data_IF_785882260354
#
_entry.id   IF_785882260354
#
_cell.length_a   1.000
_cell.length_b   1.000
_cell.length_c   1.000
_cell.angle_alpha   90.00
_cell.angle_beta   90.00
_cell.angle_gamma   90.00
#
_symmetry.space_group_name_H-M   'P 1'
#
loop_
_entity.id
_entity.type
_entity.pdbx_description
1 polymer ?
#
# COMPACT_ATOMS: atom_id res chain seq x y z
N UNK A 1 -15.43 -6.75 -12.94
CA UNK A 1 -14.33 -6.80 -13.76
C UNK A 1 -14.26 -8.00 -14.76
N UNK A 2 -14.51 -8.20 -16.10
CA UNK A 2 -14.68 -9.49 -16.53
C UNK A 2 -13.50 -9.80 -17.07
N UNK A 3 -13.02 -11.12 -16.65
CA UNK A 3 -11.56 -11.24 -17.20
C UNK A 3 -11.33 -10.78 -18.48
N UNK A 4 -9.98 -10.81 -19.40
CA UNK A 4 -10.24 -10.79 -20.82
C UNK A 4 -9.64 -12.26 -21.17
N UNK A 5 -10.44 -12.88 -21.92
CA UNK A 5 -10.55 -14.14 -22.56
C UNK A 5 -10.34 -14.09 -24.21
N UNK A 6 -9.79 -15.05 -24.74
CA UNK A 6 -8.90 -15.18 -26.21
C UNK A 6 -8.64 -16.92 -26.26
N UNK A 7 -9.57 -17.30 -27.33
CA UNK A 7 -9.42 -18.34 -27.64
C UNK A 7 -8.34 -18.39 -28.88
N UNK A 8 -7.96 -19.82 -29.23
CA UNK A 8 -7.09 -20.10 -30.22
C UNK A 8 -7.11 -21.13 -30.75
N UNK A 9 -6.57 -21.40 -32.24
CA UNK A 9 -6.73 -22.79 -32.86
C UNK A 9 -5.62 -23.21 -33.09
N UNK A 10 -5.28 -24.43 -33.53
CA UNK A 10 -4.20 -25.07 -33.68
C UNK A 10 -3.45 -24.57 -34.61
N UNK A 11 -3.44 -23.54 -35.11
CA UNK A 11 -2.01 -22.53 -36.13
C UNK A 11 -2.16 -21.35 -35.31
N UNK A 12 -2.52 -21.00 -33.52
CA UNK A 12 -2.46 -20.10 -32.76
C UNK A 12 -3.01 -18.75 -33.48
N UNK A 13 -4.08 -18.75 -34.02
CA UNK A 13 -5.34 -17.75 -35.00
C UNK A 13 -6.02 -17.67 -33.50
N UNK A 14 -6.56 -16.06 -33.69
CA UNK A 14 -7.35 -16.08 -32.70
C UNK A 14 -8.64 -15.97 -33.53
N UNK A 15 -9.50 -17.03 -32.82
CA UNK A 15 -11.03 -17.25 -32.77
C UNK A 15 -12.24 -16.69 -32.50
N UNK A 16 -12.20 -16.24 -31.26
CA UNK A 16 -12.84 -15.49 -30.51
C UNK A 16 -12.09 -15.16 -29.16
N UNK A 17 -12.26 -13.44 -28.77
CA UNK A 17 -12.18 -13.05 -28.58
C UNK A 17 -13.39 -12.51 -27.33
N UNK A 18 -12.85 -11.79 -26.21
CA UNK A 18 -14.20 -10.88 -25.61
C UNK A 18 -14.47 -9.73 -25.28
N UNK A 19 -15.17 -8.95 -25.42
CA UNK A 19 -14.83 -7.33 -25.18
C UNK A 19 -13.54 -6.73 -24.22
N UNK A 20 -13.34 -7.15 -23.03
CA UNK A 20 -12.18 -7.39 -22.22
C UNK A 20 -10.79 -7.96 -23.17
N UNK A 21 -10.57 -8.33 -23.70
CA UNK A 21 -10.00 -9.01 -24.20
C UNK A 21 -9.27 -8.08 -25.49
N UNK A 22 -10.18 -7.16 -26.20
CA UNK A 22 -10.69 -6.01 -27.01
C UNK A 22 -9.73 -4.62 -26.38
N UNK A 23 -10.59 -4.46 -25.13
CA UNK A 23 -9.79 -3.06 -24.62
C UNK A 23 -8.88 -3.33 -23.87
N UNK A 24 -8.15 -4.91 -23.66
CA UNK A 24 -6.96 -4.87 -23.28
C UNK A 24 -6.08 -5.12 -24.22
N UNK A 25 -6.02 -5.19 -25.29
CA UNK A 25 -5.44 -5.68 -26.63
C UNK A 25 -5.33 -3.93 -27.51
N UNK A 26 -5.93 -3.01 -26.59
CA UNK A 26 -6.51 -1.46 -27.50
C UNK A 26 -6.81 -1.91 -29.08
N UNK A 27 -8.08 -2.82 -29.23
CA UNK A 27 -7.76 -3.39 -30.32
C UNK A 27 -9.36 -3.05 -30.96
N UNK A 28 -9.91 -2.72 -31.47
CA UNK A 28 -11.25 -2.39 -32.37
C UNK A 28 -11.82 -3.64 -32.49
N UNK A 29 -13.30 -3.56 -32.42
CA UNK A 29 -13.86 -4.62 -32.26
C UNK A 29 -14.04 -5.73 -33.79
N UNK A 30 -14.22 -6.81 -33.21
CA UNK A 30 -13.80 -8.01 -34.53
C UNK A 30 -12.34 -8.03 -34.90
N UNK A 31 -11.68 -6.81 -34.77
CA UNK A 31 -10.01 -6.88 -35.56
C UNK A 31 -8.89 -8.02 -34.99
N UNK A 32 -9.37 -8.70 -34.35
CA UNK A 32 -8.82 -9.34 -33.80
C UNK A 32 -8.82 -10.90 -34.50
N UNK A 33 -10.44 -10.75 -35.03
CA UNK A 33 -10.21 -12.52 -35.33
C UNK A 33 -9.52 -13.05 -36.58
N UNK A 34 -8.85 -14.00 -36.75
CA UNK A 34 -7.96 -14.67 -37.74
C UNK A 34 -7.12 -14.23 -38.12
N UNK A 35 -6.42 -13.39 -36.74
CA UNK A 35 -4.97 -12.89 -36.67
C UNK A 35 -3.68 -13.92 -35.55
N UNK A 36 -2.93 -13.68 -35.76
CA UNK A 36 -1.93 -14.01 -34.88
C UNK A 36 -1.24 -12.81 -33.89
N UNK A 37 -1.13 -13.40 -32.42
CA UNK A 37 -0.82 -12.06 -31.32
C UNK A 37 -0.27 -10.99 -31.59
N UNK A 38 0.57 -11.80 -32.48
CA UNK A 38 1.98 -10.77 -32.94
C UNK A 38 1.46 -9.46 -33.90
N UNK A 39 0.62 -9.75 -34.72
CA UNK A 39 0.35 -9.21 -35.57
C UNK A 39 -0.49 -7.71 -35.41
N UNK A 40 -1.00 -8.34 -33.55
CA UNK A 40 -2.47 -7.13 -33.32
C UNK A 40 -1.12 -6.13 -32.02
N UNK A 41 -0.41 -6.83 -31.42
CA UNK A 41 -0.03 -6.31 -30.08
C UNK A 41 1.92 -6.76 -29.77
N UNK A 42 2.35 -5.26 -29.85
CA UNK A 42 3.66 -5.87 -29.38
C UNK A 42 4.53 -5.90 -27.99
N UNK A 43 3.38 -5.48 -27.08
CA UNK A 43 3.65 -6.16 -25.56
C UNK A 43 3.41 -6.86 -25.04
N UNK A 44 2.16 -7.78 -25.24
CA UNK A 44 2.32 -9.24 -24.61
C UNK A 44 2.93 -10.30 -25.51
N UNK A 45 3.08 -9.95 -26.40
CA UNK A 45 3.96 -11.38 -27.24
C UNK A 45 4.65 -12.22 -26.92
N UNK A 46 5.97 -11.21 -26.32
CA UNK A 46 7.29 -12.06 -25.94
C UNK A 46 6.49 -13.50 -24.86
N UNK A 47 5.75 -12.50 -24.31
CA UNK A 47 5.58 -14.10 -23.10
C UNK A 47 4.48 -15.04 -23.51
N UNK A 48 3.29 -14.23 -24.35
CA UNK A 48 2.05 -15.53 -24.15
C UNK A 48 2.02 -15.85 -25.57
N UNK A 49 2.96 -16.02 -26.70
CA UNK A 49 3.09 -16.37 -27.82
C UNK A 49 4.02 -17.67 -27.39
N UNK A 50 5.36 -17.84 -26.74
CA UNK A 50 5.46 -18.47 -26.34
C UNK A 50 4.55 -19.94 -25.51
N UNK A 51 3.90 -19.32 -24.48
CA UNK A 51 3.06 -20.36 -23.67
C UNK A 51 2.09 -20.73 -24.28
N UNK A 52 1.40 -20.11 -25.34
CA UNK A 52 0.42 -20.66 -26.71
C UNK A 52 0.74 -22.00 -27.38
N UNK A 53 1.82 -22.03 -27.67
CA UNK A 53 2.98 -22.85 -28.76
C UNK A 53 3.44 -24.01 -27.38
N UNK A 54 3.68 -23.71 -26.52
CA UNK A 54 3.93 -24.57 -25.25
C UNK A 54 2.21 -25.60 -24.86
N UNK A 55 1.59 -24.91 -24.88
CA UNK A 55 0.33 -25.56 -24.07
C UNK A 55 -0.32 -26.35 -25.86
N UNK A 56 -0.39 -25.91 -26.42
CA UNK A 56 -0.72 -26.44 -28.21
C UNK A 56 0.08 -27.87 -28.43
N UNK A 57 1.65 -27.51 -28.40
CA UNK A 57 2.15 -28.74 -28.37
C UNK A 57 2.37 -29.81 -26.97
N UNK A 58 1.86 -29.24 -25.72
CA UNK A 58 2.28 -30.53 -25.21
C UNK A 58 0.98 -30.94 -24.16
N UNK A 59 -0.05 -30.62 -25.14
CA UNK A 59 -0.90 -30.35 -23.90
C UNK A 59 -1.55 -30.44 -21.96
N UNK A 60 -0.73 -29.47 -21.61
CA UNK A 60 -0.45 -29.14 -20.29
C UNK A 60 -0.39 -27.61 -20.47
N UNK A 61 -1.44 -27.33 -19.50
CA UNK A 61 -1.55 -25.58 -18.74
C UNK A 61 -0.18 -25.48 -18.32
N UNK A 62 -0.26 -24.15 -19.21
CA UNK A 62 1.30 -23.01 -18.25
C UNK A 62 0.13 -21.88 -17.83
N UNK A 63 0.94 -21.22 -16.82
CA UNK A 63 0.18 -19.79 -16.40
C UNK A 63 2.13 -19.17 -16.02
N UNK A 64 1.32 -17.55 -16.40
CA UNK A 64 2.50 -16.46 -15.63
C UNK A 64 2.02 -15.19 -15.34
N UNK A 65 2.35 -14.51 -14.69
CA UNK A 65 2.25 -13.45 -14.36
C UNK A 65 2.87 -12.43 -15.24
N UNK A 66 2.42 -11.33 -16.19
CA UNK A 66 3.37 -10.19 -16.72
C UNK A 66 2.43 -9.21 -16.84
N UNK A 67 3.40 -8.11 -16.96
CA UNK A 67 2.70 -6.41 -17.08
C UNK A 67 2.74 -6.39 -18.73
N UNK A 68 1.00 -5.98 -18.82
CA UNK A 68 0.95 -5.71 -19.91
C UNK A 68 0.28 -4.25 -20.14
N UNK A 69 1.96 -3.66 -21.32
CA UNK A 69 1.85 -2.11 -21.70
C UNK A 69 0.62 -1.70 -22.73
N UNK A 70 0.03 -0.67 -22.06
CA UNK A 70 1.03 0.32 -22.01
C UNK A 70 0.07 0.39 -19.91
N UNK A 71 -0.43 0.13 -19.39
CA UNK A 71 -1.65 -0.04 -18.28
C UNK A 71 -1.03 -0.26 -17.26
N UNK A 72 0.73 -0.46 -17.38
CA UNK A 72 1.47 -0.78 -15.68
C UNK A 72 0.55 -1.76 -15.08
N UNK A 73 -0.49 -2.84 -15.50
CA UNK A 73 -1.37 -3.41 -14.75
C UNK A 73 -0.63 -4.68 -14.93
N UNK A 74 -0.83 -5.38 -13.76
CA UNK A 74 -0.02 -6.52 -13.64
C UNK A 74 -1.72 -8.55 -14.05
N UNK A 75 -1.27 -9.14 -14.97
CA UNK A 75 -2.25 -9.68 -15.38
C UNK A 75 -1.30 -11.23 -14.77
N UNK A 76 -2.41 -12.33 -14.46
CA UNK A 76 -2.52 -13.62 -14.62
C UNK A 76 -2.79 -14.22 -15.61
N UNK A 77 -2.06 -14.81 -16.78
CA UNK A 77 -2.59 -15.28 -17.78
C UNK A 77 -2.32 -16.66 -17.75
N UNK A 78 -3.35 -17.14 -17.89
CA UNK A 78 -3.50 -18.46 -17.79
C UNK A 78 -3.67 -19.21 -18.72
N UNK A 79 -3.12 -19.83 -20.11
CA UNK A 79 -3.61 -20.36 -21.31
C UNK A 79 -3.94 -22.23 -21.22
N UNK A 80 -4.92 -22.85 -21.32
CA UNK A 80 -5.05 -23.69 -21.50
C UNK A 80 -5.56 -24.58 -22.41
N UNK A 81 -5.13 -26.13 -22.88
CA UNK A 81 -6.20 -26.68 -24.21
C UNK A 81 -7.07 -27.24 -24.23
N UNK A 82 -7.58 -26.47 -25.44
CA UNK A 82 -8.95 -27.30 -25.78
C UNK A 82 -8.76 -28.46 -26.19
N UNK A 83 -9.40 -29.16 -25.43
CA UNK A 83 -9.42 -30.63 -26.21
C UNK A 83 -10.98 -31.30 -26.44
N UNK A 84 -10.68 -31.82 -27.87
CA UNK A 84 -12.11 -32.93 -28.20
C UNK A 84 -12.15 -34.06 -27.56
N UNK A 85 -13.76 -34.46 -27.02
CA UNK A 85 -13.81 -36.35 -26.76
C UNK A 85 -12.86 -36.77 -27.21
N UNK A 86 -12.23 -36.59 -28.37
CA UNK A 86 -11.14 -37.97 -28.57
C UNK A 86 -9.49 -37.63 -27.76
N UNK A 87 -9.56 -36.80 -27.33
CA UNK A 87 -9.00 -35.97 -26.50
C UNK A 87 -7.44 -35.63 -27.38
N UNK A 88 -7.56 -35.54 -28.22
CA UNK A 88 -6.32 -34.82 -29.38
C UNK A 88 -6.90 -33.22 -28.96
N UNK A 89 -5.88 -31.92 -28.92
CA UNK A 89 -5.79 -31.17 -28.66
C UNK A 89 -6.76 -30.29 -30.40
N UNK A 90 -7.78 -28.95 -30.15
CA UNK A 90 -7.97 -28.54 -31.06
C UNK A 90 -7.63 -26.90 -30.92
N UNK A 91 -7.24 -26.58 -29.66
CA UNK A 91 -7.16 -25.28 -30.01
C UNK A 91 -6.39 -25.24 -28.50
N UNK A 92 -6.41 -23.38 -27.93
CA UNK A 92 -6.15 -22.91 -26.58
C UNK A 92 -6.75 -22.29 -26.61
N UNK A 93 -6.90 -21.98 -25.03
CA UNK A 93 -7.86 -20.80 -24.58
C UNK A 93 -6.83 -19.87 -23.42
N UNK A 94 -6.54 -18.97 -23.65
CA UNK A 94 -6.01 -17.92 -22.96
C UNK A 94 -6.75 -16.50 -22.26
N UNK A 95 -6.82 -16.90 -20.44
CA UNK A 95 -7.83 -16.06 -19.73
C UNK A 95 -6.32 -14.99 -19.02
N UNK A 96 -6.92 -13.73 -18.90
CA UNK A 96 -6.27 -12.54 -18.83
C UNK A 96 -7.18 -11.84 -16.77
N UNK A 97 -6.46 -12.32 -15.98
CA UNK A 97 -6.71 -11.92 -14.54
C UNK A 97 -6.25 -10.63 -14.32
N UNK A 98 -6.67 -9.87 -14.39
CA UNK A 98 -6.10 -8.45 -13.38
C UNK A 98 -6.00 -8.84 -12.00
N UNK A 99 -4.86 -8.91 -11.80
CA UNK A 99 -4.32 -8.92 -10.27
C UNK A 99 -3.72 -7.75 -9.73
N UNK A 100 -3.88 -6.84 -10.27
CA UNK A 100 -2.69 -5.28 -10.05
C UNK A 100 -3.27 -4.54 -8.52
N UNK A 101 -4.60 -5.04 -8.34
CA UNK A 101 -5.01 -4.71 -6.92
C UNK A 101 -4.32 -5.64 -6.34
N UNK A 102 -4.32 -6.69 -5.88
CA UNK A 102 -3.73 -8.05 -5.11
C UNK A 102 -2.30 -7.88 -5.40
N UNK A 103 -1.54 -7.23 -6.20
CA UNK A 103 0.15 -7.52 -6.56
C UNK A 103 0.15 -6.37 -5.80
N UNK A 104 -0.53 -4.92 -5.86
CA UNK A 104 0.23 -3.57 -5.10
C UNK A 104 0.07 -3.89 -3.92
N UNK A 105 -1.41 -4.66 -3.36
CA UNK A 105 -1.91 -5.23 -1.63
C UNK A 105 -0.54 -5.81 -1.05
N UNK A 106 -0.08 -7.05 -2.08
CA UNK A 106 0.97 -7.78 -1.27
C UNK A 106 2.40 -7.06 -1.45
N UNK A 107 2.53 -6.23 -2.53
CA UNK A 107 3.60 -5.23 -2.32
C UNK A 107 3.97 -4.20 -1.14
N UNK A 108 3.55 -3.88 -0.83
CA UNK A 108 3.04 -2.74 0.17
C UNK A 108 3.23 -3.46 1.73
N UNK A 109 2.38 -4.43 1.45
CA UNK A 109 2.56 -5.55 2.64
C UNK A 109 4.24 -5.53 3.31
N UNK A 110 5.08 -6.15 1.82
CA UNK A 110 5.93 -6.32 1.81
C UNK A 110 7.44 -5.53 2.47
N UNK A 111 7.08 -4.58 1.23
CA UNK A 111 7.89 -2.77 2.30
C UNK A 111 6.80 -2.56 3.68
N UNK A 112 5.87 -2.56 4.04
CA UNK A 112 5.49 -2.55 5.24
C UNK A 112 6.61 -3.06 6.21
N UNK A 113 6.71 -4.63 6.00
CA UNK A 113 7.46 -5.29 7.04
C UNK A 113 8.82 -5.10 6.82
N UNK A 114 9.24 -4.61 5.61
CA UNK A 114 10.82 -4.02 5.39
C UNK A 114 11.11 -2.94 6.45
N UNK A 115 10.20 -1.73 5.87
CA UNK A 115 10.41 -0.87 6.91
C UNK A 115 10.17 -0.63 8.04
N UNK A 116 9.22 -1.25 8.58
CA UNK A 116 9.56 -1.63 10.43
C UNK A 116 10.09 -2.22 10.92
N UNK A 117 11.09 -3.48 10.06
CA UNK A 117 12.19 -4.02 10.31
C UNK A 117 13.10 -2.91 10.87
N UNK A 118 12.93 -1.65 9.55
CA UNK A 118 14.24 -1.15 9.67
C UNK A 118 14.38 0.05 10.79
N UNK A 119 12.85 0.27 10.86
CA UNK A 119 12.73 1.35 11.86
C UNK A 119 12.56 1.36 13.09
N UNK A 120 12.69 -0.32 13.43
CA UNK A 120 12.57 -1.14 14.89
C UNK A 120 14.38 -0.97 15.24
N UNK A 121 15.10 -1.66 14.12
CA UNK A 121 16.45 -1.94 14.25
C UNK A 121 17.41 -0.36 14.77
N UNK A 122 17.01 0.50 13.97
CA UNK A 122 18.03 1.65 14.21
C UNK A 122 18.18 1.96 15.57
N UNK A 123 16.92 2.28 16.36
CA UNK A 123 16.80 2.95 17.89
C UNK A 123 17.43 1.80 18.61
N UNK A 124 17.36 0.51 18.39
CA UNK A 124 17.82 -0.80 19.42
C UNK A 124 19.42 -0.81 18.99
N UNK A 125 19.55 -0.85 17.71
CA UNK A 125 21.38 -0.52 17.96
C UNK A 125 22.07 0.62 18.23
N UNK A 126 21.06 1.80 18.22
CA UNK A 126 21.90 3.03 19.17
C UNK A 126 21.77 2.65 20.97
N UNK A 127 20.60 2.16 21.08
CA UNK A 127 20.34 2.30 22.22
C UNK A 127 21.91 0.92 22.79
N UNK A 128 21.62 -0.18 22.58
CA UNK A 128 23.22 -0.92 22.35
C UNK A 128 24.32 -0.34 22.50
N UNK A 129 24.39 0.20 21.45
CA UNK A 129 25.34 1.06 21.54
C UNK A 129 26.18 2.05 22.57
N UNK A 130 24.99 2.90 23.21
CA UNK A 130 25.04 3.74 24.02
C UNK A 130 25.30 2.57 25.82
N UNK A 131 24.97 1.85 25.59
CA UNK A 131 24.32 0.44 27.01
C UNK A 131 25.96 0.01 26.51
N UNK A 132 26.71 -0.71 25.75
CA UNK A 132 28.29 -0.24 25.29
C UNK A 132 29.31 0.26 26.10
N UNK A 133 28.82 1.68 25.40
CA UNK A 133 29.37 2.58 25.63
C UNK A 133 29.71 2.87 27.28
N UNK A 134 28.28 2.80 28.03
CA UNK A 134 28.73 3.35 29.39
C UNK A 134 29.10 1.91 30.06
N UNK A 135 29.10 0.80 29.88
CA UNK A 135 29.75 -0.50 30.41
C UNK A 135 31.45 -0.32 30.19
N UNK A 136 32.03 0.13 29.07
CA UNK A 136 33.27 0.72 28.42
C UNK A 136 34.13 1.49 29.40
N UNK A 137 33.64 2.15 30.40
CA UNK A 137 33.93 3.40 31.62
C UNK A 137 33.15 4.70 31.65
N UNK A 138 32.36 4.93 30.70
CA UNK A 138 31.52 5.86 30.44
C UNK A 138 30.85 6.16 31.42
N UNK A 139 30.42 5.32 32.66
CA UNK A 139 29.71 5.36 33.89
C UNK A 139 30.31 6.43 34.80
N UNK A 140 31.76 6.36 34.67
CA UNK A 140 32.64 7.16 35.94
C UNK A 140 32.44 8.58 35.74
N UNK A 141 32.11 8.95 34.18
CA UNK A 141 31.94 10.55 33.87
C UNK A 141 30.66 10.49 34.05
N UNK A 142 29.86 11.15 35.17
CA UNK A 142 28.29 11.60 35.77
C UNK A 142 27.67 12.43 34.34
N UNK A 143 28.24 13.31 33.63
CA UNK A 143 27.98 13.98 32.77
C UNK A 143 27.38 13.22 31.53
N UNK A 144 28.71 12.23 31.03
CA UNK A 144 28.58 11.19 29.83
C UNK A 144 27.60 10.44 30.13
N UNK A 145 27.34 10.09 31.53
CA UNK A 145 26.50 8.85 31.77
C UNK A 145 25.35 9.33 31.81
N UNK A 146 24.77 10.44 32.35
CA UNK A 146 23.34 10.87 32.36
C UNK A 146 22.93 11.44 30.74
N UNK A 147 24.03 11.80 30.21
CA UNK A 147 22.98 12.29 28.51
C UNK A 147 23.34 11.01 28.19
N UNK A 148 23.94 9.81 27.80
CA UNK A 148 23.65 8.79 27.44
C UNK A 148 22.37 7.38 27.76
N UNK A 149 22.21 7.99 29.21
CA UNK A 149 20.64 7.44 30.08
C UNK A 149 19.94 8.52 29.33
N UNK A 150 20.00 9.45 29.21
CA UNK A 150 18.86 10.18 28.45
C UNK A 150 18.60 10.11 26.98
N UNK A 151 19.58 9.87 26.51
CA UNK A 151 19.48 9.18 25.03
C UNK A 151 18.88 7.86 24.86
N UNK A 152 19.24 6.97 25.73
CA UNK A 152 18.69 5.50 26.02
C UNK A 152 17.01 5.38 25.99
N UNK A 153 16.80 6.46 27.03
CA UNK A 153 15.34 6.76 26.75
C UNK A 153 14.71 7.36 26.11
N UNK A 154 15.05 8.28 25.53
CA UNK A 154 14.15 8.86 24.36
C UNK A 154 13.96 7.78 23.33
N UNK A 155 15.32 7.01 22.57
CA UNK A 155 15.36 5.83 21.49
C UNK A 155 14.15 4.86 22.23
N UNK A 156 14.13 4.17 23.53
CA UNK A 156 12.99 3.31 24.20
C UNK A 156 11.27 4.25 24.07
N UNK A 157 11.35 5.63 24.12
CA UNK A 157 9.87 6.08 23.85
C UNK A 157 9.89 5.54 22.31
N UNK A 158 10.73 6.19 21.71
CA UNK A 158 10.36 6.31 20.02
C UNK A 158 10.01 4.73 19.85
N UNK A 159 10.52 3.99 20.13
CA UNK A 159 9.95 1.94 20.38
C UNK A 159 8.52 1.76 20.65
N UNK A 160 8.51 2.27 21.79
CA UNK A 160 7.22 2.33 22.04
C UNK A 160 6.17 3.24 21.33
N UNK A 161 6.24 4.68 20.84
CA UNK A 161 5.38 4.93 20.01
C UNK A 161 5.36 3.76 18.72
N UNK A 162 6.59 3.73 18.18
CA UNK A 162 6.53 2.84 16.77
C UNK A 162 5.66 1.36 17.07
N UNK A 163 5.62 0.82 17.92
CA UNK A 163 5.17 -0.56 18.52
C UNK A 163 3.46 -0.66 18.73
N UNK A 164 3.46 0.76 19.12
CA UNK A 164 1.58 1.03 19.35
C UNK A 164 1.23 1.43 18.32
N UNK A 165 2.00 2.29 17.32
CA UNK A 165 1.32 2.37 16.14
C UNK A 165 0.97 1.11 14.66
N UNK A 166 2.38 0.29 15.17
CA UNK A 166 1.78 -1.27 14.90
C UNK A 166 0.47 -1.99 14.79
N UNK A 167 0.77 -1.64 16.75
CA UNK A 167 -0.72 -2.48 17.10
C UNK A 167 -1.99 -1.45 16.27
N UNK A 168 -1.74 -0.43 16.49
CA UNK A 168 -3.15 0.27 15.78
C UNK A 168 -3.24 -0.26 14.36
N UNK A 169 -2.63 -0.20 13.68
CA UNK A 169 -2.78 -0.23 12.21
C UNK A 169 -3.48 -1.70 11.93
N UNK A 170 -2.51 -2.77 12.69
CA UNK A 170 -2.93 -4.22 12.94
C UNK A 170 -4.46 -4.60 13.37
N UNK A 171 -4.93 -3.78 14.40
CA UNK A 171 -6.48 -3.79 14.47
C UNK A 171 -7.38 -2.85 13.84
N UNK A 172 -6.72 -2.35 12.75
CA UNK A 172 -7.26 -1.48 11.47
C UNK A 172 -7.78 -2.70 10.63
N UNK A 173 -6.83 -2.67 10.49
CA UNK A 173 -6.39 -4.29 9.28
C UNK A 173 -7.87 -5.61 9.35
N UNK A 174 -7.68 -5.97 10.94
CA UNK A 174 -8.40 -6.97 11.10
C UNK A 174 -9.98 -7.04 10.86
N UNK A 175 -10.66 -5.69 10.46
CA UNK A 175 -11.75 -5.40 10.60
C UNK A 175 -12.53 -5.77 12.16
N UNK A 176 -12.17 -5.86 13.11
CA UNK A 176 -12.62 -6.47 14.25
C UNK A 176 -12.69 -5.26 15.14
N UNK A 177 -12.26 -3.84 14.34
CA UNK A 177 -12.71 -2.69 15.18
C UNK A 177 -14.38 -2.26 14.67
N UNK A 178 -15.18 -2.13 15.49
CA UNK A 178 -16.54 -1.43 15.21
C UNK A 178 -16.73 0.03 15.55
N UNK A 179 -16.73 0.41 14.12
CA UNK A 179 -16.26 2.25 14.19
C UNK A 179 -17.96 2.29 14.58
N UNK A 180 -17.67 3.36 15.46
CA UNK A 180 -19.30 3.92 16.14
C UNK A 180 -19.74 5.21 15.63
N UNK A 181 -19.87 5.28 14.12
CA UNK A 181 -20.52 7.01 13.66
C UNK A 181 -21.43 7.38 14.27
N UNK A 182 -20.99 8.46 15.55
CA UNK A 182 -22.18 9.83 15.65
C UNK A 182 -22.09 11.01 15.13
N UNK A 183 -23.18 11.93 14.89
CA UNK A 183 -22.69 13.28 14.86
C UNK A 183 -22.01 13.99 15.89
N UNK A 184 -20.69 14.15 15.12
CA UNK A 184 -19.62 15.11 15.76
C UNK A 184 -19.23 16.37 15.39
N UNK A 185 -19.46 17.35 16.35
CA UNK A 185 -19.19 18.67 15.98
C UNK A 185 -17.54 19.12 16.14
N UNK A 186 -16.79 19.15 14.70
CA UNK A 186 -15.65 19.16 14.43
C UNK A 186 -14.76 20.38 14.83
N UNK A 187 -15.67 21.87 14.86
CA UNK A 187 -14.93 22.54 15.55
C UNK A 187 -14.73 22.17 17.53
N UNK A 188 -15.21 21.43 18.01
CA UNK A 188 -15.29 20.92 19.51
C UNK A 188 -14.26 20.05 19.40
N UNK A 189 -13.98 19.15 18.59
CA UNK A 189 -12.68 18.26 18.63
C UNK A 189 -11.31 18.83 18.17
N UNK A 190 -11.11 19.60 17.30
CA UNK A 190 -9.69 20.09 16.93
C UNK A 190 -9.86 21.28 18.40
N UNK A 191 -10.82 21.52 19.14
CA UNK A 191 -10.21 22.53 20.36
C UNK A 191 -10.06 21.81 21.29
N UNK A 192 -10.57 20.70 21.19
CA UNK A 192 -9.90 19.54 22.52
C UNK A 192 -8.84 19.11 22.24
N UNK A 193 -8.59 18.91 21.55
CA UNK A 193 -6.66 18.65 20.49
C UNK A 193 -5.93 19.27 20.94
N UNK A 194 -6.26 21.01 20.46
CA UNK A 194 -5.70 22.24 20.82
C UNK A 194 -5.10 22.54 22.25
N UNK A 195 -6.15 21.86 22.98
CA UNK A 195 -6.12 21.90 24.54
C UNK A 195 -5.31 20.80 25.19
N UNK A 196 -5.08 20.00 24.62
CA UNK A 196 -3.87 18.40 24.95
C UNK A 196 -2.96 19.15 24.71
N UNK A 197 -2.88 19.82 23.07
CA UNK A 197 -1.49 19.56 22.56
C UNK A 197 -0.63 21.41 22.83
N UNK A 198 -1.72 21.66 23.72
CA UNK A 198 -1.30 23.21 24.25
C UNK A 198 -0.33 23.69 24.85
N UNK A 199 0.71 22.51 25.73
CA UNK A 199 2.13 23.17 26.46
C UNK A 199 3.23 22.58 25.11
N UNK A 200 2.85 21.84 24.18
CA UNK A 200 4.26 21.39 23.07
C UNK A 200 3.93 23.08 22.19
N UNK A 201 2.58 23.51 22.18
CA UNK A 201 2.80 24.65 21.23
C UNK A 201 3.13 25.84 21.89
N UNK A 202 3.11 25.90 23.43
CA UNK A 202 3.77 26.80 24.38
C UNK A 202 5.00 26.87 24.23
N UNK A 203 5.82 25.60 24.17
CA UNK A 203 7.00 25.49 24.15
C UNK A 203 7.62 25.73 23.32
N UNK A 204 7.44 25.91 22.08
CA UNK A 204 7.88 26.21 20.77
C UNK A 204 7.15 27.65 20.56
N UNK A 205 6.70 28.55 21.47
CA UNK A 205 5.93 29.79 21.05
C UNK A 205 5.37 29.83 19.82
N UNK A 206 4.56 28.66 19.72
CA UNK A 206 3.74 28.75 18.28
C UNK A 206 2.27 29.74 17.53
N UNK A 207 2.14 30.22 16.68
CA UNK A 207 0.84 30.74 16.45
C UNK A 207 -0.02 29.92 15.90
N UNK A 208 -1.43 29.59 16.56
CA UNK A 208 -1.76 28.60 15.69
C UNK A 208 -3.28 29.38 15.51
N UNK A 209 -3.70 29.36 14.13
CA UNK A 209 -4.67 29.83 13.75
C UNK A 209 -5.87 29.01 13.39
N UNK A 210 -7.03 28.90 14.17
CA UNK A 210 -8.30 27.68 13.79
C UNK A 210 -9.50 28.85 12.51
N UNK A 211 -9.58 28.58 11.91
CA UNK A 211 -10.26 29.22 10.76
C UNK A 211 -11.38 28.54 10.62
N UNK A 212 -12.74 28.48 10.74
CA UNK A 212 -14.01 27.79 9.99
C UNK A 212 -15.07 28.45 9.77
N UNK A 213 -16.04 28.79 8.83
CA UNK A 213 -17.08 28.75 8.73
C UNK A 213 -18.12 28.81 10.38
N UNK A 214 -18.92 29.81 10.38
CA UNK A 214 -19.53 30.14 11.70
C UNK A 214 -21.20 29.27 11.69
N UNK A 215 -21.12 28.18 10.64
CA UNK A 215 -22.24 27.40 10.29
C UNK A 215 -21.97 25.70 10.17
N UNK A 216 -20.78 25.69 10.75
CA UNK A 216 -19.97 24.23 10.48
C UNK A 216 -20.89 23.22 10.92
N UNK A 217 -21.55 22.59 9.99
CA UNK A 217 -22.10 21.06 9.93
C UNK A 217 -21.38 20.36 11.31
N UNK A 218 -22.49 19.67 11.78
CA UNK A 218 -22.08 18.17 12.35
C UNK A 218 -21.89 16.97 11.48
N UNK A 219 -20.40 16.43 11.51
CA UNK A 219 -20.32 14.98 10.79
C UNK A 219 -20.30 13.57 11.51
N UNK A 220 -20.98 12.81 10.78
CA UNK A 220 -21.14 11.05 11.30
C UNK A 220 -19.66 10.61 11.09
N UNK A 221 -18.87 10.60 12.20
CA UNK A 221 -17.41 10.25 12.49
C UNK A 221 -17.87 9.23 13.81
N UNK A 222 -16.43 9.11 14.04
CA UNK A 222 -16.25 8.11 15.25
C UNK A 222 -15.18 9.30 16.20
N UNK A 223 -16.05 9.85 17.57
CA UNK A 223 -15.14 11.05 18.13
C UNK A 223 -13.48 10.49 18.08
N UNK A 224 -13.27 9.59 18.95
CA UNK A 224 -12.21 9.14 19.80
C UNK A 224 -11.38 8.87 18.03
N UNK A 225 -11.46 8.01 16.82
CA UNK A 225 -10.68 8.03 15.81
C UNK A 225 -10.55 9.46 14.67
N UNK A 226 -11.88 10.13 15.02
CA UNK A 226 -11.60 11.34 14.89
C UNK A 226 -10.10 12.53 15.71
N UNK A 227 -11.02 12.12 16.60
CA UNK A 227 -9.58 12.92 17.92
C UNK A 227 -7.84 12.15 17.91
N UNK A 228 -7.83 11.12 17.25
CA UNK A 228 -6.47 10.41 17.22
C UNK A 228 -5.80 10.85 15.34
N UNK A 229 -7.11 11.46 14.26
CA UNK A 229 -6.50 11.66 13.16
C UNK A 229 -6.04 12.95 14.03
N UNK A 230 -6.95 13.98 14.46
CA UNK A 230 -6.20 15.49 14.67
C UNK A 230 -5.15 15.71 15.10
N UNK A 231 -5.20 14.38 16.65
CA UNK A 231 -3.80 14.81 17.60
C UNK A 231 -2.56 14.37 16.04
N UNK A 232 -2.37 13.24 15.73
CA UNK A 232 -1.67 12.88 14.58
C UNK A 232 -1.10 13.85 13.55
N UNK A 233 -2.19 14.94 13.13
CA UNK A 233 -2.03 15.93 12.30
C UNK A 233 -1.14 17.62 12.71
N UNK A 234 -2.22 17.55 14.28
CA UNK A 234 -1.21 18.58 14.26
C UNK A 234 -0.10 18.58 15.32
N UNK A 235 0.10 17.43 16.34
CA UNK A 235 1.29 17.19 16.78
C UNK A 235 2.67 16.74 15.46
N UNK A 236 2.43 16.44 14.51
CA UNK A 236 2.95 16.83 13.03
C UNK A 236 3.03 18.01 12.40
N UNK A 237 1.95 19.33 12.34
CA UNK A 237 2.24 20.47 12.60
C UNK A 237 3.18 21.08 13.83
N UNK A 238 2.83 20.53 14.97
CA UNK A 238 3.89 21.01 15.86
C UNK A 238 5.23 21.00 15.46
N UNK A 239 5.70 19.35 15.16
CA UNK A 239 7.06 19.22 15.23
C UNK A 239 8.02 19.77 14.48
N UNK A 240 7.03 19.70 13.22
CA UNK A 240 7.89 20.07 11.91
C UNK A 240 7.84 22.12 11.33
N UNK A 241 6.75 22.39 12.49
CA UNK A 241 7.26 24.13 12.32
C UNK A 241 8.56 24.54 12.89
N UNK A 242 8.73 25.57 12.89
CA UNK A 242 10.21 25.72 13.32
C UNK A 242 9.54 26.93 14.74
N UNK A 243 10.28 27.35 15.75
CA UNK A 243 9.90 28.27 17.20
C UNK A 243 9.48 29.77 16.21
N UNK A 244 8.25 30.45 17.15
CA UNK A 244 7.68 31.15 16.40
C UNK A 244 6.96 31.21 15.33
N UNK A 245 6.75 29.98 14.88
CA UNK A 245 6.08 30.13 13.36
C UNK A 245 4.59 29.84 13.59
N UNK A 246 4.52 29.44 12.84
CA UNK A 246 2.44 29.81 12.16
C UNK A 246 1.93 28.50 11.83
N UNK A 247 1.03 27.78 12.40
CA UNK A 247 -0.13 26.98 12.05
C UNK A 247 -1.24 27.31 12.11
N UNK A 248 -1.58 26.52 10.87
CA UNK A 248 -3.35 27.47 10.30
C UNK A 248 -4.03 25.92 10.19
N UNK A 249 -5.36 25.94 11.08
CA UNK A 249 -5.99 24.57 10.78
C UNK A 249 -7.26 25.38 9.68
N UNK A 250 -7.57 25.12 8.96
CA UNK A 250 -9.06 25.69 7.59
C UNK A 250 -9.71 24.79 7.48
#
# INVERSE_FOLDING_TARGET
MIDAVIVFDLNAQITLANKAAESLLLARDGVLLNRHLEEVCSSPERVITPMIREVLTTGKEVFTETVIRPHTQIYRVHVVPIKEESGEIEGAVAVFHDVTDARNFDHMRSEFVGNVSHELRTPLTSIKGFVETLLDGAMENSFICRRFLSIIDAETERLNRLIEDLLTLSSIESRERIIRFKPVCLAHSVRSVMNILGPQISEKSLHVEFIYPSNLPRIQADEDLLGQVLINLIDNAIKYTPRNGTIVIR
#
